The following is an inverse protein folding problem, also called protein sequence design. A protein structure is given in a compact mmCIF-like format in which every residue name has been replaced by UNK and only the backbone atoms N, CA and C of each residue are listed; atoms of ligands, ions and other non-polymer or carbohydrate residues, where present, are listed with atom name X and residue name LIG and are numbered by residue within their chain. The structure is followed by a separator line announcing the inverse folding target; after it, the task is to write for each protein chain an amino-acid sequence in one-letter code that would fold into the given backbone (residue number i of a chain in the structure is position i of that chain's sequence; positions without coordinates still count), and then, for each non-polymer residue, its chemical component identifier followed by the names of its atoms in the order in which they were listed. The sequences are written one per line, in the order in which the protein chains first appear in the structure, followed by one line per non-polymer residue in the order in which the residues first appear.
data_IF_743397402114
#
_entry.id   IF_743397402114
#
_cell.length_a   1.000
_cell.length_b   1.000
_cell.length_c   1.000
_cell.angle_alpha   90.00
_cell.angle_beta   90.00
_cell.angle_gamma   90.00
#
_symmetry.space_group_name_H-M   'P 1'
#
loop_
_entity.id
_entity.type
_entity.pdbx_description
1 polymer ?
#
# COMPACT_ATOMS: atom_id res chain seq x y z
N UNK A 1 -8.46 -6.50 -34.25
CA UNK A 1 -8.21 -6.21 -32.38
C UNK A 1 -7.03 -5.32 -32.61
N UNK A 2 -7.30 -4.44 -31.47
CA UNK A 2 -6.06 -3.24 -31.11
C UNK A 2 -4.61 -3.66 -31.46
N UNK A 3 -4.40 -5.29 -30.51
CA UNK A 3 -3.30 -5.52 -30.37
C UNK A 3 -2.78 -6.56 -31.34
N UNK A 4 -3.19 -6.70 -32.38
CA UNK A 4 -2.98 -7.42 -33.75
C UNK A 4 -2.93 -8.92 -32.95
N UNK A 5 -2.51 -9.48 -33.86
CA UNK A 5 -2.08 -11.36 -33.47
C UNK A 5 -1.54 -11.91 -32.68
N UNK A 6 -0.37 -10.99 -32.49
CA UNK A 6 0.76 -11.93 -31.21
C UNK A 6 0.39 -11.29 -30.01
N UNK A 7 -0.97 -10.86 -29.47
CA UNK A 7 -1.77 -10.25 -28.51
C UNK A 7 -2.01 -11.59 -27.34
N UNK A 8 -1.21 -11.22 -26.29
CA UNK A 8 -1.80 -12.51 -25.32
C UNK A 8 -2.17 -11.92 -24.17
N UNK A 9 -3.35 -12.19 -23.66
CA UNK A 9 -3.64 -11.65 -22.09
C UNK A 9 -2.83 -12.72 -20.99
N UNK A 10 -2.98 -11.85 -20.26
CA UNK A 10 -2.40 -12.01 -18.60
C UNK A 10 -3.16 -11.40 -17.36
N UNK A 11 -3.36 -12.46 -16.56
CA UNK A 11 -4.17 -11.72 -15.05
C UNK A 11 -3.35 -12.10 -14.25
N UNK A 12 -3.35 -11.46 -12.85
CA UNK A 12 -3.06 -11.77 -11.57
C UNK A 12 -3.91 -11.65 -10.67
N UNK A 13 -4.16 -12.14 -9.75
CA UNK A 13 -4.88 -11.70 -8.15
C UNK A 13 -4.22 -11.34 -7.39
N UNK A 14 -4.49 -10.39 -6.83
CA UNK A 14 -3.34 -9.92 -6.00
C UNK A 14 -4.53 -10.09 -4.64
N UNK A 15 -4.03 -11.32 -3.66
CA UNK A 15 -4.29 -11.42 -2.42
C UNK A 15 -4.93 -9.92 -1.29
N UNK A 16 -6.08 -10.47 -0.83
CA UNK A 16 -6.68 -9.33 -0.03
C UNK A 16 -6.00 -9.08 1.02
N UNK A 17 -5.19 -10.06 2.09
CA UNK A 17 -4.35 -9.90 2.81
C UNK A 17 -2.83 -9.34 3.12
N UNK A 18 -2.44 -8.55 1.42
CA UNK A 18 -1.19 -7.67 1.22
C UNK A 18 -1.84 -6.69 1.51
N UNK A 19 -0.66 -5.92 1.70
CA UNK A 19 -0.31 -4.55 2.23
C UNK A 19 -0.79 -3.90 1.14
N UNK A 20 -1.35 -2.51 1.14
CA UNK A 20 -1.51 -1.52 0.11
C UNK A 20 0.03 -0.93 -0.12
N UNK A 21 -0.19 -0.18 -1.14
CA UNK A 21 0.77 0.60 -1.44
C UNK A 21 1.38 1.98 -0.72
N UNK A 22 2.58 1.97 0.37
CA UNK A 22 2.75 3.10 1.33
C UNK A 22 3.84 3.04 1.02
N UNK A 23 4.86 4.03 1.08
CA UNK A 23 5.83 4.59 1.25
C UNK A 23 6.23 5.92 2.33
N UNK A 24 7.19 5.24 3.35
CA UNK A 24 7.75 6.37 4.13
C UNK A 24 8.33 7.42 3.41
N UNK A 25 8.46 8.57 3.71
CA UNK A 25 8.91 9.60 3.11
C UNK A 25 10.01 9.86 4.10
N UNK A 26 11.37 10.18 3.42
CA UNK A 26 12.74 10.69 4.41
C UNK A 26 12.51 11.73 4.60
N UNK A 27 13.50 12.04 5.92
CA UNK A 27 13.76 13.84 6.15
C UNK A 27 14.39 14.06 5.38
N UNK A 28 14.44 15.39 5.10
CA UNK A 28 15.70 15.96 4.14
C UNK A 28 17.24 15.58 4.63
N UNK A 29 17.32 15.25 6.00
CA UNK A 29 19.00 14.85 6.46
C UNK A 29 18.88 13.67 6.41
N UNK A 30 18.02 12.66 6.18
CA UNK A 30 17.71 10.94 5.82
C UNK A 30 18.14 10.84 4.40
N UNK A 31 19.75 9.90 4.77
CA UNK A 31 20.47 9.29 3.53
C UNK A 31 19.67 8.11 3.11
N UNK A 32 19.24 7.83 2.37
CA UNK A 32 18.82 6.44 1.87
C UNK A 32 17.90 6.55 0.97
N UNK A 33 17.29 5.04 0.33
CA UNK A 33 16.02 5.07 -0.70
C UNK A 33 14.79 5.05 0.78
N UNK A 34 13.84 5.48 -0.25
CA UNK A 34 12.53 5.50 0.36
C UNK A 34 11.81 3.91 0.98
N UNK A 35 11.66 3.93 2.59
CA UNK A 35 11.26 2.68 2.91
C UNK A 35 9.54 2.39 2.63
N UNK A 36 9.24 1.28 1.94
CA UNK A 36 8.04 1.08 1.24
C UNK A 36 7.48 0.12 0.75
N UNK A 37 6.26 -0.52 0.26
CA UNK A 37 5.72 -1.70 -0.35
C UNK A 37 5.32 -0.85 -1.33
N UNK A 38 5.52 -1.66 -2.61
CA UNK A 38 5.20 -1.13 -4.18
C UNK A 38 5.04 -2.36 -4.63
N UNK A 39 4.43 -2.86 -5.75
CA UNK A 39 4.11 -3.69 -6.55
C UNK A 39 4.81 -3.55 -7.94
N UNK A 40 5.66 -3.90 -8.42
CA UNK A 40 5.59 -4.45 -9.80
C UNK A 40 5.15 -5.63 -10.67
N UNK A 41 4.94 -5.15 -11.52
CA UNK A 41 4.62 -5.89 -12.72
C UNK A 41 5.77 -6.17 -13.66
N UNK A 42 6.37 -7.30 -14.13
CA UNK A 42 7.65 -7.71 -14.79
C UNK A 42 7.06 -8.53 -15.62
N UNK A 43 7.44 -8.12 -17.17
CA UNK A 43 7.46 -9.61 -18.40
C UNK A 43 8.61 -9.38 -19.03
N UNK A 44 9.26 -10.44 -19.12
CA UNK A 44 10.69 -10.63 -19.75
C UNK A 44 10.54 -11.67 -20.93
N UNK A 45 11.69 -12.24 -21.58
CA UNK A 45 11.47 -12.86 -22.75
C UNK A 45 12.86 -13.90 -21.66
N UNK A 46 12.46 -15.30 -21.88
CA UNK A 46 13.83 -16.59 -20.96
C UNK A 46 13.53 -17.18 -22.40
N UNK A 47 14.73 -17.89 -21.82
CA UNK A 47 14.92 -19.27 -22.65
C UNK A 47 14.34 -20.24 -22.62
N UNK A 48 14.12 -20.70 -21.44
CA UNK A 48 13.47 -21.82 -20.65
C UNK A 48 12.49 -21.24 -19.25
N UNK A 49 11.33 -22.15 -19.60
CA UNK A 49 10.06 -21.93 -18.93
C UNK A 49 10.38 -22.27 -17.47
N UNK A 50 10.02 -21.59 -16.50
CA UNK A 50 9.59 -21.63 -15.08
C UNK A 50 11.05 -21.90 -14.43
N UNK A 51 12.20 -21.27 -15.18
CA UNK A 51 13.33 -21.51 -14.66
C UNK A 51 13.99 -20.11 -14.01
N UNK A 52 13.93 -20.45 -12.85
CA UNK A 52 13.91 -19.12 -11.73
C UNK A 52 15.24 -18.22 -11.24
N UNK A 53 16.27 -19.36 -11.77
CA UNK A 53 17.91 -19.17 -11.66
C UNK A 53 18.09 -18.54 -12.94
N UNK A 54 17.67 -18.41 -13.67
CA UNK A 54 17.76 -18.17 -15.38
C UNK A 54 18.03 -16.41 -15.19
N UNK A 55 19.23 -16.07 -15.75
CA UNK A 55 19.33 -15.07 -16.16
C UNK A 55 18.99 -14.01 -16.57
N UNK A 56 17.83 -13.33 -16.83
CA UNK A 56 17.31 -12.68 -17.64
C UNK A 56 17.68 -11.25 -17.79
N UNK A 57 18.02 -10.89 -18.99
CA UNK A 57 18.95 -9.87 -19.87
C UNK A 57 18.09 -8.45 -19.30
N UNK A 58 18.36 -7.35 -19.00
CA UNK A 58 17.80 -5.86 -18.75
C UNK A 58 16.93 -5.57 -20.22
N UNK A 59 17.42 -5.61 -21.55
CA UNK A 59 16.77 -5.17 -22.56
C UNK A 59 15.84 -5.89 -22.54
N UNK A 60 15.47 -6.69 -22.58
CA UNK A 60 14.45 -8.14 -22.65
C UNK A 60 13.02 -8.35 -21.94
N UNK A 61 13.59 -7.33 -20.90
CA UNK A 61 12.66 -7.05 -19.61
C UNK A 61 12.06 -5.62 -19.62
N UNK A 62 10.82 -5.60 -19.76
CA UNK A 62 9.65 -4.36 -19.13
C UNK A 62 8.98 -4.28 -18.02
N UNK A 63 9.03 -3.45 -16.92
CA UNK A 63 8.70 -3.27 -15.92
C UNK A 63 7.32 -1.93 -15.63
N UNK A 64 6.90 -2.60 -14.60
CA UNK A 64 5.84 -1.24 -14.44
C UNK A 64 5.17 -1.24 -13.06
N UNK A 65 5.73 -0.20 -12.05
CA UNK A 65 4.94 -0.08 -10.89
C UNK A 65 3.34 0.41 -10.79
N UNK A 66 2.37 -0.78 -10.32
CA UNK A 66 1.44 -0.58 -10.20
C UNK A 66 0.95 0.11 -8.31
N UNK A 67 0.03 0.29 -8.08
CA UNK A 67 -0.07 0.60 -6.74
C UNK A 67 -1.69 -0.63 -6.39
N UNK A 68 -1.06 -0.95 -5.22
CA UNK A 68 -2.97 -1.40 -4.15
C UNK A 68 -3.42 -0.11 -3.54
N UNK A 69 -4.52 0.06 -3.86
CA UNK A 69 -4.95 1.07 -3.22
C UNK A 69 -6.01 0.55 -2.03
N UNK A 70 -6.52 0.81 -0.81
CA UNK A 70 -7.97 1.19 -0.24
C UNK A 70 -8.75 2.07 -0.83
N UNK A 71 -9.96 1.77 -1.08
CA UNK A 71 -10.93 2.75 -1.01
C UNK A 71 -11.92 2.77 0.33
N UNK A 72 -12.49 4.17 0.56
CA UNK A 72 -13.18 3.66 1.96
C UNK A 72 -14.86 3.27 1.93
N UNK A 73 -15.24 2.19 2.38
CA UNK A 73 -16.73 1.75 2.57
C UNK A 73 -17.32 2.28 1.91
N UNK A 74 -18.56 2.06 0.96
CA UNK A 74 -19.87 2.74 0.87
C UNK A 74 -20.34 3.35 1.98
N UNK A 75 -20.91 3.05 3.05
CA UNK A 75 -21.50 3.07 4.30
C UNK A 75 -20.34 3.70 5.28
N UNK A 76 -20.51 5.02 5.49
CA UNK A 76 -19.50 5.24 6.69
C UNK A 76 -20.20 5.16 8.60
N UNK A 77 -19.71 4.55 8.90
CA UNK A 77 -20.02 4.20 9.99
C UNK A 77 -20.30 5.82 10.71
N UNK A 78 -20.78 5.96 12.11
CA UNK A 78 -20.76 7.66 12.76
C UNK A 78 -19.02 7.62 13.06
N UNK A 79 -18.86 9.34 13.18
CA UNK A 79 -17.10 10.05 13.24
C UNK A 79 -16.87 9.36 14.60
N UNK A 80 -15.79 9.28 15.34
CA UNK A 80 -14.95 8.84 16.04
C UNK A 80 -15.64 9.68 17.24
N UNK A 81 -15.83 9.32 18.88
CA UNK A 81 -15.38 9.61 19.82
C UNK A 81 -15.25 9.07 21.22
N UNK A 82 -14.27 10.03 22.02
CA UNK A 82 -13.33 9.35 22.70
C UNK A 82 -13.51 10.47 24.28
N UNK A 83 -13.93 9.77 25.30
CA UNK A 83 -14.22 10.00 26.66
C UNK A 83 -13.30 9.86 27.77
N UNK A 84 -12.74 10.52 27.73
CA UNK A 84 -11.69 10.63 29.17
C UNK A 84 -12.02 11.17 30.33
N UNK A 85 -11.68 10.63 31.79
CA UNK A 85 -12.33 11.03 33.31
C UNK A 85 -11.21 11.09 34.08
N UNK A 86 -10.15 11.78 33.82
CA UNK A 86 -9.24 11.81 34.49
C UNK A 86 -8.87 12.58 36.03
N UNK A 87 -8.50 11.76 37.26
CA UNK A 87 -8.07 12.53 38.70
C UNK A 87 -6.54 12.58 38.42
N UNK A 88 -6.14 14.10 39.31
CA UNK A 88 -4.86 14.54 39.07
C UNK A 88 -4.74 14.68 40.93
N UNK A 89 -3.43 14.17 41.33
CA UNK A 89 -3.29 14.48 42.45
C UNK A 89 -3.85 15.65 43.39
N UNK A 90 -3.30 16.87 42.26
CA UNK A 90 -3.64 18.40 42.92
C UNK A 90 -5.32 18.72 42.33
N UNK A 91 -5.98 17.54 42.15
CA UNK A 91 -7.07 17.94 41.65
C UNK A 91 -8.43 17.21 42.63
N UNK A 92 -9.27 17.74 43.40
CA UNK A 92 -10.20 17.48 44.31
C UNK A 92 -11.00 16.35 43.49
N UNK A 93 -11.49 16.47 42.25
CA UNK A 93 -12.45 15.88 41.47
C UNK A 93 -11.92 15.53 40.04
N UNK A 94 -12.39 14.31 40.02
CA UNK A 94 -12.17 14.27 38.28
C UNK A 94 -12.57 15.25 37.06
N UNK A 95 -11.64 15.27 35.93
CA UNK A 95 -11.99 16.14 35.49
C UNK A 95 -12.51 15.14 34.20
N UNK A 96 -13.65 15.35 33.29
CA UNK A 96 -14.00 15.21 32.08
C UNK A 96 -13.91 15.73 31.19
N UNK A 97 -13.57 14.91 30.26
CA UNK A 97 -12.62 15.46 28.34
C UNK A 97 -13.73 14.52 27.29
N UNK A 98 -14.21 14.93 26.89
CA UNK A 98 -14.85 14.35 25.54
C UNK A 98 -14.48 14.81 23.92
N UNK A 99 -13.99 13.91 23.29
CA UNK A 99 -13.41 14.30 21.91
C UNK A 99 -14.30 13.80 20.51
N UNK A 100 -15.42 14.55 20.12
CA UNK A 100 -16.29 13.68 18.73
C UNK A 100 -15.25 14.79 17.31
N UNK A 101 -15.13 13.69 16.48
CA UNK A 101 -14.91 14.49 15.36
C UNK A 101 -16.19 13.81 14.36
N UNK A 102 -16.24 15.12 13.02
CA UNK A 102 -17.09 14.47 12.23
C UNK A 102 -16.45 13.93 11.06
N UNK A 103 -17.22 13.55 10.02
CA UNK A 103 -16.91 12.62 9.31
C UNK A 103 -17.02 13.45 7.80
#
# INVERSE_FOLDING_TARGET
KKAGDQGHPFTFDIPVHLPCSVSLQPAPEDAGKPCGVDYEVKAYIANEEDNIDEKVEKKDTCRLIIRKIQYAPAELAAGPKADINKQFITADKPIPMEVSMEK
#
